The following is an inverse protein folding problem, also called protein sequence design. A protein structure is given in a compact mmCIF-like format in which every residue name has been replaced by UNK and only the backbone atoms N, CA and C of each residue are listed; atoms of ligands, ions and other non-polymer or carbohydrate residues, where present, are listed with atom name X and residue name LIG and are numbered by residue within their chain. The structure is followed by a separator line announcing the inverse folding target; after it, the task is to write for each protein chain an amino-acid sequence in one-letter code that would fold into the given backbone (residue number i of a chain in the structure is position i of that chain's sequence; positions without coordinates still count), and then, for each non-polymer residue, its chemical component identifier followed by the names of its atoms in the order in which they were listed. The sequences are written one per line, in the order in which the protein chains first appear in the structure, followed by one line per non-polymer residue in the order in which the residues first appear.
data_IF_990311863300
#
_entry.id   IF_990311863300
#
_cell.length_a   1.000
_cell.length_b   1.000
_cell.length_c   1.000
_cell.angle_alpha   90.00
_cell.angle_beta   90.00
_cell.angle_gamma   90.00
#
_symmetry.space_group_name_H-M   'P 1'
#
loop_
_entity.id
_entity.type
_entity.pdbx_description
1 polymer ?
#
# COMPACT_ATOMS: atom_id res chain seq x y z
N UNK A 1 -42.65 49.87 -26.34
CA UNK A 1 -41.99 50.33 -26.31
C UNK A 1 -41.20 50.33 -25.11
N UNK A 2 -39.84 49.19 -25.31
CA UNK A 2 -38.45 49.99 -25.59
C UNK A 2 -37.84 50.91 -24.71
N UNK A 3 -37.07 51.22 -24.09
CA UNK A 3 -35.83 50.35 -24.50
C UNK A 3 -34.65 51.27 -22.90
N UNK A 4 -34.61 50.30 -21.83
CA UNK A 4 -32.82 49.72 -20.96
C UNK A 4 -32.02 51.57 -20.91
N UNK A 5 -31.59 51.64 -19.84
CA UNK A 5 -30.09 51.77 -19.69
C UNK A 5 -29.61 51.48 -18.31
N UNK A 6 -29.01 50.25 -18.02
CA UNK A 6 -27.55 50.28 -18.02
C UNK A 6 -26.85 50.33 -17.21
N UNK A 7 -25.94 49.85 -15.74
CA UNK A 7 -25.08 49.01 -15.56
C UNK A 7 -23.86 50.02 -14.53
N UNK A 8 -23.76 49.20 -13.34
CA UNK A 8 -22.42 48.73 -13.25
C UNK A 8 -22.40 48.52 -11.56
N UNK A 9 -22.04 47.55 -11.10
CA UNK A 9 -20.83 46.33 -10.69
C UNK A 9 -21.11 45.18 -10.93
N UNK A 10 -20.29 44.04 -11.93
CA UNK A 10 -20.34 42.82 -12.23
C UNK A 10 -19.16 42.56 -11.31
N UNK A 11 -19.18 41.77 -10.14
CA UNK A 11 -18.04 40.70 -9.73
C UNK A 11 -18.56 39.02 -10.34
N UNK A 12 -18.26 38.98 -11.40
CA UNK A 12 -18.62 37.45 -11.69
C UNK A 12 -17.51 36.39 -11.06
N UNK A 13 -17.70 35.97 -9.97
CA UNK A 13 -16.91 34.56 -9.41
C UNK A 13 -17.92 33.63 -10.21
N UNK A 14 -17.23 32.83 -11.34
CA UNK A 14 -18.16 31.94 -12.02
C UNK A 14 -19.01 30.76 -11.43
N UNK A 15 -20.10 30.67 -11.72
CA UNK A 15 -20.76 29.63 -11.36
C UNK A 15 -20.45 28.17 -11.81
N UNK A 16 -19.70 27.67 -10.33
CA UNK A 16 -19.63 26.33 -10.21
C UNK A 16 -20.91 25.78 -10.63
N UNK A 17 -21.17 25.21 -11.71
CA UNK A 17 -21.89 23.46 -11.87
C UNK A 17 -21.93 22.87 -10.86
N UNK A 18 -22.42 22.36 -9.78
CA UNK A 18 -22.63 21.40 -9.00
C UNK A 18 -23.13 20.36 -9.53
N UNK A 19 -22.31 18.84 -9.90
CA UNK A 19 -22.77 18.15 -10.56
C UNK A 19 -23.25 17.31 -9.19
N UNK A 20 -24.75 17.35 -8.91
CA UNK A 20 -25.67 16.55 -8.21
C UNK A 20 -25.26 15.27 -7.26
N UNK A 21 -24.42 14.89 -7.61
CA UNK A 21 -23.57 13.68 -7.09
C UNK A 21 -22.41 13.72 -6.60
N UNK A 22 -21.57 14.83 -6.42
CA UNK A 22 -20.05 14.45 -6.10
C UNK A 22 -20.41 14.44 -4.27
N UNK A 23 -20.27 13.54 -3.24
CA UNK A 23 -20.52 13.47 -1.97
C UNK A 23 -19.39 14.77 -1.53
N UNK A 24 -19.74 15.41 -0.84
CA UNK A 24 -19.80 16.77 0.26
C UNK A 24 -18.41 16.03 1.23
N UNK A 25 -17.43 16.35 1.45
CA UNK A 25 -16.08 15.47 2.41
C UNK A 25 -17.02 15.41 4.09
N UNK A 26 -18.13 16.13 3.93
CA UNK A 26 -18.85 15.55 5.53
C UNK A 26 -19.87 14.42 5.67
N UNK A 27 -19.92 13.77 4.05
CA UNK A 27 -20.80 12.65 4.22
C UNK A 27 -20.10 11.31 4.26
N UNK A 28 -18.91 11.12 4.41
CA UNK A 28 -17.81 10.35 4.40
C UNK A 28 -18.13 10.14 6.00
N UNK A 29 -19.25 8.78 6.67
CA UNK A 29 -19.29 7.93 7.32
C UNK A 29 -18.30 6.41 7.65
N UNK A 30 -17.54 7.17 8.02
CA UNK A 30 -15.99 6.21 8.78
C UNK A 30 -16.58 5.05 9.69
N UNK A 31 -18.19 4.72 10.18
CA UNK A 31 -18.31 3.62 10.42
C UNK A 31 -19.12 2.64 9.76
N UNK A 32 -19.06 3.09 7.90
CA UNK A 32 -19.47 2.47 6.98
C UNK A 32 -18.12 1.37 6.06
N UNK A 33 -17.30 2.32 6.82
CA UNK A 33 -15.85 1.15 5.73
C UNK A 33 -15.85 -0.08 7.06
N UNK A 34 -15.71 -1.13 6.39
CA UNK A 34 -15.96 -2.21 6.98
C UNK A 34 -14.40 -2.61 8.17
N UNK A 35 -15.22 -2.66 9.72
CA UNK A 35 -14.63 -2.69 10.32
C UNK A 35 -13.07 -3.02 10.73
N UNK A 36 -11.97 -1.58 11.15
CA UNK A 36 -10.31 -2.06 11.09
C UNK A 36 -10.60 -3.32 12.17
N UNK A 37 -11.14 -3.91 12.66
CA UNK A 37 -11.09 -4.90 13.79
C UNK A 37 -10.16 -6.11 13.52
N UNK A 38 -9.97 -6.08 12.31
CA UNK A 38 -8.77 -7.67 12.47
C UNK A 38 -7.24 -7.11 12.97
N UNK A 39 -7.23 -5.90 12.77
CA UNK A 39 -5.93 -5.28 13.14
C UNK A 39 -5.55 -4.97 14.37
N UNK A 40 -6.30 -5.10 15.46
CA UNK A 40 -6.41 -4.96 16.64
C UNK A 40 -6.04 -6.34 17.56
N UNK A 41 -6.87 -7.18 16.68
CA UNK A 41 -7.24 -8.92 17.08
C UNK A 41 -5.66 -9.74 17.24
N UNK A 42 -5.15 -9.30 16.15
CA UNK A 42 -3.92 -10.18 15.31
C UNK A 42 -3.06 -9.16 16.47
N UNK A 43 -2.67 -7.83 16.59
CA UNK A 43 -1.97 -7.11 17.00
C UNK A 43 -1.91 -7.42 18.84
N UNK A 44 -3.09 -7.74 19.05
CA UNK A 44 -3.03 -8.12 20.87
C UNK A 44 -2.39 -9.19 21.32
N UNK A 45 -2.91 -10.62 19.97
CA UNK A 45 -2.14 -11.87 20.15
C UNK A 45 -0.90 -11.88 20.31
N UNK A 46 -0.09 -11.31 19.60
CA UNK A 46 1.27 -11.17 19.18
C UNK A 46 1.71 -10.58 20.60
N UNK A 47 0.94 -8.79 21.09
CA UNK A 47 2.23 -8.12 22.00
C UNK A 47 1.49 -9.06 23.64
N UNK A 48 0.69 -10.02 23.48
CA UNK A 48 0.23 -10.91 24.94
C UNK A 48 1.21 -11.57 25.32
N UNK A 49 2.44 -12.21 24.16
CA UNK A 49 3.40 -12.90 23.91
C UNK A 49 4.63 -12.69 24.02
N UNK A 50 4.86 -11.58 24.01
CA UNK A 50 6.34 -11.22 24.06
C UNK A 50 6.11 -10.66 25.37
N UNK A 51 7.82 -11.00 26.00
CA UNK A 51 8.16 -10.16 27.46
C UNK A 51 8.24 -8.69 27.23
N UNK A 52 8.20 -8.21 28.08
CA UNK A 52 8.39 -6.44 27.60
C UNK A 52 9.79 -6.07 28.23
N UNK A 53 10.20 -5.81 26.92
CA UNK A 53 11.89 -5.13 26.61
C UNK A 53 11.38 -5.20 24.98
N UNK A 54 10.94 -3.83 24.60
CA UNK A 54 11.75 -2.66 23.32
C UNK A 54 11.71 -3.62 22.39
N UNK A 55 10.68 -3.93 21.40
CA UNK A 55 10.92 -4.58 20.24
C UNK A 55 9.64 -3.54 19.14
N UNK A 56 10.33 -2.97 18.23
CA UNK A 56 9.61 -2.90 17.21
C UNK A 56 8.75 -3.29 16.24
N UNK A 57 7.76 -2.72 15.98
CA UNK A 57 7.15 -4.30 15.49
C UNK A 57 7.69 -4.40 14.17
N UNK A 58 7.82 -6.16 14.58
CA UNK A 58 8.24 -6.97 13.46
C UNK A 58 7.43 -6.95 12.29
N UNK A 59 8.67 -6.14 11.60
CA UNK A 59 7.97 -6.29 9.73
C UNK A 59 7.65 -7.64 8.99
N UNK A 60 6.50 -7.51 9.05
CA UNK A 60 5.64 -9.10 8.54
C UNK A 60 4.89 -8.63 7.06
N UNK A 61 3.89 -9.96 7.12
CA UNK A 61 3.61 -10.15 5.62
C UNK A 61 2.62 -8.81 5.52
N UNK A 62 1.91 -8.53 6.35
CA UNK A 62 0.50 -7.17 6.28
C UNK A 62 1.47 -5.92 6.19
N UNK A 63 2.25 -5.48 6.84
CA UNK A 63 3.32 -4.56 5.96
C UNK A 63 3.83 -4.40 5.14
N UNK A 64 4.37 -5.97 4.64
CA UNK A 64 4.76 -5.81 2.87
C UNK A 64 3.41 -5.51 2.12
N UNK A 65 2.32 -6.10 2.16
CA UNK A 65 1.17 -6.28 1.60
C UNK A 65 0.44 -4.77 1.37
N UNK A 66 0.68 -3.76 2.39
CA UNK A 66 0.60 -2.15 2.69
C UNK A 66 1.29 -1.51 1.79
N UNK A 67 2.99 -1.35 1.88
CA UNK A 67 4.13 -0.97 1.71
C UNK A 67 4.15 -1.39 -0.30
N UNK A 68 3.52 -2.26 -0.65
CA UNK A 68 3.64 -2.77 -2.08
C UNK A 68 2.24 -2.36 -2.19
N UNK A 69 1.64 -2.54 -1.96
CA UNK A 69 -0.13 -1.95 -2.41
C UNK A 69 0.34 -0.06 -2.59
N UNK A 70 1.00 0.72 -1.24
CA UNK A 70 1.51 2.29 -1.78
C UNK A 70 2.21 2.26 -2.24
N UNK A 71 2.74 1.13 -3.58
CA UNK A 71 3.73 1.49 -4.53
C UNK A 71 5.29 1.50 -4.11
N UNK A 72 5.59 1.17 -2.75
CA UNK A 72 7.04 1.14 -2.01
C UNK A 72 7.72 -0.19 -3.03
N UNK A 73 8.90 0.51 -2.49
CA UNK A 73 9.68 -0.94 -3.11
C UNK A 73 10.79 -1.49 -1.97
N UNK A 74 10.95 -2.76 -2.11
CA UNK A 74 11.15 -3.70 -0.72
C UNK A 74 12.68 -4.41 -1.00
N UNK A 75 13.59 -4.25 -0.79
CA UNK A 75 14.74 -5.42 -0.37
C UNK A 75 15.02 -5.94 0.69
N UNK A 76 15.40 -7.02 0.90
CA UNK A 76 15.78 -8.03 1.33
C UNK A 76 16.19 -9.37 1.56
N UNK A 77 16.97 -9.36 2.38
CA UNK A 77 18.09 -10.76 2.45
C UNK A 77 17.35 -12.00 3.04
N UNK A 78 17.66 -12.99 2.16
CA UNK A 78 16.60 -14.62 2.80
C UNK A 78 17.52 -15.51 2.31
N UNK A 79 18.05 -16.26 3.49
CA UNK A 79 19.14 -17.73 3.34
C UNK A 79 20.17 -17.42 2.48
N UNK A 80 20.72 -15.86 2.90
CA UNK A 80 22.03 -15.63 2.16
C UNK A 80 22.03 -15.21 0.52
N UNK A 81 20.91 -14.70 0.09
CA UNK A 81 20.38 -13.95 -1.10
C UNK A 81 19.72 -13.07 -0.57
N UNK A 82 20.21 -11.90 -1.52
CA UNK A 82 19.60 -10.85 -1.49
C UNK A 82 18.18 -10.50 -2.60
N UNK A 83 17.50 -10.30 -2.63
CA UNK A 83 16.00 -10.02 -3.21
C UNK A 83 15.47 -8.81 -3.34
N UNK A 84 14.54 -8.21 -4.42
CA UNK A 84 14.57 -6.93 -4.74
C UNK A 84 12.85 -6.88 -5.08
N UNK A 85 11.89 -6.39 -4.35
CA UNK A 85 10.35 -6.32 -4.92
C UNK A 85 10.00 -4.60 -5.31
N UNK A 86 10.30 -4.32 -6.81
CA UNK A 86 10.59 -3.43 -7.70
C UNK A 86 9.14 -2.89 -8.37
N UNK A 87 9.27 -1.72 -8.57
CA UNK A 87 7.86 -0.80 -9.79
C UNK A 87 8.88 -0.56 -11.01
N UNK A 88 8.74 -0.64 -11.89
CA UNK A 88 8.83 -0.29 -13.29
C UNK A 88 8.09 -0.56 -14.77
N UNK A 89 7.89 0.44 -15.54
CA UNK A 89 7.23 0.32 -16.60
C UNK A 89 5.95 0.41 -16.53
N UNK A 90 5.08 0.45 -15.14
CA UNK A 90 3.70 -0.13 -14.62
C UNK A 90 3.88 -1.79 -14.50
N UNK A 91 4.33 -2.30 -13.86
CA UNK A 91 4.35 -3.47 -13.60
C UNK A 91 5.38 -3.48 -12.29
N UNK A 92 5.11 -4.70 -11.93
CA UNK A 92 6.10 -4.96 -10.11
C UNK A 92 7.06 -6.28 -10.54
N UNK A 93 8.29 -6.51 -10.45
CA UNK A 93 8.98 -6.88 -9.85
C UNK A 93 9.80 -8.07 -9.47
N UNK A 94 9.83 -9.38 -9.03
CA UNK A 94 10.31 -10.11 -8.06
C UNK A 94 12.16 -10.10 -8.63
N UNK A 95 13.06 -9.71 -8.16
CA UNK A 95 14.48 -10.13 -8.95
C UNK A 95 15.52 -10.58 -7.64
N UNK A 96 16.31 -11.47 -8.02
CA UNK A 96 17.54 -11.57 -7.13
C UNK A 96 18.57 -10.94 -7.71
N UNK A 97 18.98 -10.19 -6.54
CA UNK A 97 20.25 -8.93 -6.87
C UNK A 97 21.21 -9.03 -7.53
N UNK A 98 21.77 -10.93 -7.19
CA UNK A 98 22.94 -10.95 -7.73
C UNK A 98 22.79 -11.71 -9.63
N UNK A 99 21.53 -11.88 -9.62
CA UNK A 99 20.58 -12.43 -10.91
C UNK A 99 19.90 -11.41 -11.65
N UNK A 100 20.15 -10.00 -12.11
CA UNK A 100 19.58 -9.34 -12.75
C UNK A 100 18.78 -9.71 -13.80
N UNK A 101 19.10 -10.72 -14.43
CA UNK A 101 18.71 -11.09 -15.85
C UNK A 101 17.09 -12.15 -15.39
N UNK A 102 17.10 -12.77 -14.28
CA UNK A 102 16.00 -13.61 -14.23
C UNK A 102 14.95 -12.72 -13.40
N UNK A 103 14.70 -11.32 -13.56
CA UNK A 103 13.46 -10.34 -13.09
C UNK A 103 11.88 -10.97 -13.84
N UNK A 104 11.79 -11.41 -12.75
CA UNK A 104 10.04 -12.08 -13.06
C UNK A 104 8.95 -10.60 -13.08
N UNK A 105 8.38 -10.22 -13.62
CA UNK A 105 7.03 -9.08 -13.82
C UNK A 105 5.80 -9.56 -13.65
N UNK A 106 5.21 -9.09 -12.47
CA UNK A 106 3.95 -9.10 -12.70
C UNK A 106 3.12 -7.80 -12.92
N UNK A 107 1.66 -8.24 -13.29
CA UNK A 107 0.95 -6.64 -13.89
C UNK A 107 0.51 -5.95 -12.38
N UNK A 108 0.13 -6.40 -11.27
CA UNK A 108 -0.11 -6.14 -10.19
C UNK A 108 0.20 -6.44 -8.90
N UNK A 109 0.35 -5.80 -7.49
CA UNK A 109 0.52 -5.97 -6.61
C UNK A 109 0.29 -7.25 -5.75
N UNK A 110 -1.25 -7.47 -6.13
CA UNK A 110 -1.90 -8.95 -5.54
C UNK A 110 -1.43 -10.11 -6.18
N UNK A 111 -1.04 -10.30 -7.81
CA UNK A 111 -0.86 -11.04 -8.26
C UNK A 111 0.89 -11.30 -7.56
N UNK A 112 2.31 -10.54 -7.58
CA UNK A 112 3.00 -10.51 -6.92
C UNK A 112 2.96 -11.29 -5.73
N UNK A 113 2.17 -10.85 -4.77
CA UNK A 113 1.94 -11.74 -3.95
C UNK A 113 1.50 -12.95 -3.38
N UNK A 114 0.81 -12.83 -4.28
CA UNK A 114 -0.26 -14.19 -4.61
C UNK A 114 0.79 -15.69 -5.94
N UNK A 115 1.99 -14.92 -6.04
CA UNK A 115 2.43 -15.91 -6.97
C UNK A 115 3.98 -16.12 -6.87
N UNK A 116 4.65 -15.10 -6.03
CA UNK A 116 6.22 -15.20 -5.93
C UNK A 116 6.14 -16.19 -4.81
N UNK A 117 7.12 -17.16 -5.13
CA UNK A 117 7.67 -18.10 -4.30
C UNK A 117 9.38 -18.01 -4.47
N UNK A 118 9.79 -18.45 -3.16
CA UNK A 118 10.82 -18.53 -3.26
C UNK A 118 11.34 -20.37 -2.45
N UNK A 119 12.08 -21.30 -3.27
CA UNK A 119 11.83 -22.55 -3.37
C UNK A 119 9.79 -22.48 -3.09
N UNK A 120 9.87 -23.23 -1.86
CA UNK A 120 8.31 -23.70 -1.68
C UNK A 120 7.48 -23.01 -1.03
N UNK A 121 8.19 -21.67 -0.60
CA UNK A 121 7.68 -20.58 0.70
C UNK A 121 6.88 -20.01 -0.15
N UNK A 122 5.83 -19.43 -0.08
CA UNK A 122 5.23 -17.76 -0.07
C UNK A 122 6.09 -16.54 0.40
N UNK A 123 5.66 -15.06 0.12
CA UNK A 123 6.03 -13.81 0.61
C UNK A 123 5.50 -14.19 1.80
N UNK A 124 4.64 -14.49 2.05
CA UNK A 124 3.72 -14.19 3.58
C UNK A 124 4.25 -15.68 4.44
N UNK A 125 4.77 -16.69 4.02
CA UNK A 125 5.58 -17.62 4.69
C UNK A 125 6.86 -16.92 5.76
N UNK A 126 7.32 -16.41 4.49
CA UNK A 126 8.91 -15.93 4.87
C UNK A 126 8.85 -14.84 5.35
N UNK A 127 8.04 -14.00 5.51
CA UNK A 127 7.80 -12.22 6.08
C UNK A 127 7.47 -12.61 7.43
N UNK A 128 6.54 -13.71 7.79
CA UNK A 128 5.79 -13.79 8.80
C UNK A 128 6.60 -15.10 10.02
N UNK A 129 7.23 -16.30 9.22
CA UNK A 129 7.68 -16.83 10.46
C UNK A 129 9.34 -17.41 9.96
N UNK A 130 9.89 -16.52 8.95
CA UNK A 130 11.52 -16.98 8.53
C UNK A 130 12.03 -15.36 9.24
N UNK A 131 13.51 -16.10 9.01
CA UNK A 131 14.46 -14.91 9.99
C UNK A 131 14.82 -13.75 8.26
N UNK A 132 14.24 -12.49 8.76
CA UNK A 132 15.00 -11.84 7.10
C UNK A 132 16.05 -11.07 7.82
N UNK A 133 17.02 -10.56 6.86
CA UNK A 133 18.18 -9.75 7.41
C UNK A 133 17.97 -8.38 6.27
N UNK A 134 18.66 -7.19 6.38
CA UNK A 134 18.56 -6.21 5.60
C UNK A 134 17.60 -5.75 4.74
N UNK A 135 16.65 -5.50 5.60
CA UNK A 135 15.47 -5.50 5.33
C UNK A 135 15.29 -3.84 4.79
N UNK A 136 15.26 -3.06 3.82
CA UNK A 136 15.07 -1.72 3.80
C UNK A 136 13.56 -1.75 2.55
N UNK A 137 12.97 -0.44 2.90
CA UNK A 137 11.95 0.06 1.88
C UNK A 137 12.38 1.17 1.15
N UNK A 138 11.61 1.61 -0.07
CA UNK A 138 12.37 2.62 -0.25
C UNK A 138 10.70 3.28 -1.00
#
# INVERSE_FOLDING_TARGET
MNVSKINKNNVNYGNQKIHPKAPHRHDYDWTKTKPRSDWYSMYSIITDMMPAKEEFPIYNYINLSEDIAAGHEIMFTYNDKKYSISISQGGWYFTVVEDYENAIRYETPEELLDQVRIGIKTLEDIFNFENLSELTIY
#
